data_IF_108317645540
#
_entry.id   IF_108317645540
#
_cell.length_a   1.000
_cell.length_b   1.000
_cell.length_c   1.000
_cell.angle_alpha   90.00
_cell.angle_beta   90.00
_cell.angle_gamma   90.00
#
_symmetry.space_group_name_H-M   'P 1'
#
loop_
_entity.id
_entity.type
_entity.pdbx_description
1 polymer ?
#
# COMPACT_ATOMS: atom_id res chain seq x y z
N UNK A 1 -5.63 17.84 8.09
CA UNK A 1 -6.60 16.71 7.70
C UNK A 1 -6.66 15.82 7.64
N UNK A 2 -7.93 14.65 8.05
CA UNK A 2 -8.11 13.70 8.63
C UNK A 2 -8.36 12.92 7.33
N UNK A 3 -7.54 11.46 7.72
CA UNK A 3 -7.38 10.43 6.28
C UNK A 3 -7.66 9.16 6.79
N UNK A 4 -8.56 8.38 6.02
CA UNK A 4 -9.53 7.29 6.61
C UNK A 4 -8.25 6.14 6.15
N UNK A 5 -7.69 5.23 6.60
CA UNK A 5 -6.33 4.71 6.02
C UNK A 5 -7.08 3.31 6.18
N UNK A 6 -6.80 2.64 4.76
CA UNK A 6 -7.26 0.87 4.70
C UNK A 6 -6.19 0.00 3.67
N UNK A 7 -5.53 -0.43 3.82
CA UNK A 7 -4.78 -1.49 3.04
C UNK A 7 -5.09 -3.13 3.21
N UNK A 8 -4.89 -3.86 2.31
CA UNK A 8 -4.40 -5.30 2.58
C UNK A 8 -5.99 -5.80 2.27
N UNK A 9 -6.78 -5.11 1.67
CA UNK A 9 -8.11 -5.70 2.10
C UNK A 9 -8.84 -6.87 0.87
N UNK A 10 -7.68 -7.50 0.41
CA UNK A 10 -7.79 -8.86 -0.47
C UNK A 10 -9.40 -9.42 -0.89
N UNK A 11 -10.25 -7.87 -1.41
CA UNK A 11 -12.08 -8.19 -1.69
C UNK A 11 -11.97 -9.28 -2.65
N UNK A 12 -11.34 -9.87 -3.37
CA UNK A 12 -11.40 -11.23 -4.43
C UNK A 12 -11.90 -12.35 -3.70
N UNK A 13 -10.92 -12.36 -2.22
CA UNK A 13 -11.22 -13.73 -1.43
C UNK A 13 -12.88 -13.38 -0.66
N UNK A 14 -12.95 -12.26 -0.13
CA UNK A 14 -14.12 -12.00 0.57
C UNK A 14 -15.96 -13.00 0.03
N UNK A 15 -15.89 -12.63 -1.50
CA UNK A 15 -16.95 -13.60 -2.02
C UNK A 15 -16.54 -14.79 -2.00
N UNK A 16 -15.58 -15.66 -1.68
CA UNK A 16 -15.37 -16.75 -1.76
C UNK A 16 -15.48 -17.57 -0.50
N UNK A 17 -15.33 -17.09 0.40
CA UNK A 17 -15.61 -17.05 2.48
C UNK A 17 -17.05 -17.31 2.42
N UNK A 18 -17.85 -16.37 1.48
CA UNK A 18 -19.46 -16.60 1.56
C UNK A 18 -20.24 -17.20 1.36
N UNK A 19 -19.62 -17.99 -0.19
CA UNK A 19 -20.23 -19.27 -0.76
C UNK A 19 -20.05 -20.53 0.01
N UNK A 20 -18.88 -21.01 1.10
CA UNK A 20 -18.36 -22.14 1.38
C UNK A 20 -19.37 -22.12 2.42
N UNK A 21 -19.63 -21.15 3.45
CA UNK A 21 -20.34 -21.75 5.30
C UNK A 21 -21.74 -21.68 4.76
N UNK A 22 -22.02 -21.84 3.36
CA UNK A 22 -23.66 -21.93 3.18
C UNK A 22 -23.96 -23.37 2.68
N UNK A 23 -23.13 -24.61 3.01
CA UNK A 23 -23.21 -26.24 3.20
C UNK A 23 -23.02 -26.46 4.64
N UNK A 24 -23.02 -26.28 5.77
CA UNK A 24 -22.81 -26.37 7.26
C UNK A 24 -24.01 -25.67 7.71
N UNK A 25 -25.01 -25.67 7.93
CA UNK A 25 -26.19 -25.09 8.63
C UNK A 25 -25.98 -24.27 9.62
N UNK A 26 -26.39 -22.80 10.11
CA UNK A 26 -26.24 -21.80 11.38
C UNK A 26 -24.91 -21.59 11.94
N UNK A 27 -24.24 -20.17 11.35
CA UNK A 27 -23.72 -19.21 12.40
C UNK A 27 -24.45 -17.74 11.18
N UNK A 28 -25.14 -16.74 12.25
CA UNK A 28 -25.24 -15.71 11.29
C UNK A 28 -24.53 -14.93 11.47
N UNK A 29 -24.26 -14.50 10.11
CA UNK A 29 -22.75 -13.61 9.94
C UNK A 29 -22.05 -13.81 8.83
N UNK A 30 -22.49 -13.52 7.89
CA UNK A 30 -22.34 -13.10 6.23
C UNK A 30 -21.36 -11.93 6.49
N UNK A 31 -19.91 -12.23 7.02
CA UNK A 31 -19.20 -10.69 6.82
C UNK A 31 -18.46 -10.76 5.50
N UNK A 32 -19.64 -9.73 4.70
CA UNK A 32 -18.98 -9.29 4.07
C UNK A 32 -18.40 -7.55 4.80
N UNK A 33 -17.39 -7.57 4.61
CA UNK A 33 -16.59 -5.72 4.86
C UNK A 33 -17.35 -5.36 4.43
N UNK A 34 -18.39 -4.04 4.77
CA UNK A 34 -18.78 -2.86 4.81
C UNK A 34 -18.28 -2.20 5.31
N UNK A 35 -17.50 -1.42 4.65
CA UNK A 35 -17.04 0.12 5.32
C UNK A 35 -17.85 1.11 5.53
N UNK A 36 -18.87 1.33 5.09
CA UNK A 36 -20.12 2.31 5.24
C UNK A 36 -20.64 1.93 6.63
N UNK A 37 -20.76 0.43 7.12
CA UNK A 37 -21.41 0.27 8.42
C UNK A 37 -20.25 0.67 9.11
N UNK A 38 -18.72 0.53 8.56
CA UNK A 38 -17.37 0.56 10.39
C UNK A 38 -17.02 1.57 10.17
N UNK A 39 -17.17 2.79 9.29
CA UNK A 39 -16.55 4.18 9.47
C UNK A 39 -17.57 5.15 9.88
N UNK A 40 -17.61 6.01 10.46
CA UNK A 40 -18.09 7.36 10.83
C UNK A 40 -17.63 8.05 9.74
N UNK A 41 -19.01 9.25 9.32
CA UNK A 41 -18.33 10.48 8.32
C UNK A 41 -17.73 11.09 8.82
N UNK A 42 -16.35 11.18 10.04
CA UNK A 42 -15.42 12.14 10.32
C UNK A 42 -14.16 12.16 9.88
N UNK A 43 -14.29 11.83 8.79
CA UNK A 43 -12.85 11.90 7.72
C UNK A 43 -12.75 12.68 6.06
N UNK A 44 -12.00 13.65 5.56
CA UNK A 44 -11.50 14.67 4.71
C UNK A 44 -10.90 13.61 3.51
N UNK A 45 -10.26 12.35 3.55
CA UNK A 45 -10.26 11.86 2.39
C UNK A 45 -9.79 10.37 3.01
N UNK A 46 -9.32 9.71 1.71
CA UNK A 46 -9.20 7.67 1.61
C UNK A 46 -7.90 7.91 1.53
N UNK A 47 -6.88 6.73 2.22
CA UNK A 47 -5.73 6.19 1.64
C UNK A 47 -6.35 5.17 1.62
N UNK A 48 -5.83 4.35 0.32
CA UNK A 48 -6.46 2.94 0.07
C UNK A 48 -4.59 2.38 -0.55
N UNK A 49 -3.91 2.27 0.39
CA UNK A 49 -2.14 1.84 0.64
C UNK A 49 -2.17 -0.11 0.36
N UNK A 50 -2.53 -0.19 -0.87
CA UNK A 50 -2.87 -1.40 -2.08
C UNK A 50 -2.97 -2.98 -1.41
N UNK A 51 -2.96 -3.65 -2.12
CA UNK A 51 -3.32 -5.01 -1.96
C UNK A 51 -5.39 -4.67 -1.84
N UNK A 52 -5.95 -3.99 -2.21
CA UNK A 52 -7.09 -3.81 -2.10
C UNK A 52 -8.04 -5.07 -2.86
N UNK A 53 -7.97 -4.89 -3.88
CA UNK A 53 -8.21 -6.14 -5.02
C UNK A 53 -7.43 -6.41 -6.51
N UNK A 54 -7.62 -8.48 -6.62
CA UNK A 54 -7.22 -8.46 -7.49
C UNK A 54 -8.08 -8.87 -8.62
N UNK A 55 -7.80 -8.75 -10.24
CA UNK A 55 -7.43 -7.09 -10.46
C UNK A 55 -7.72 -5.83 -10.21
N UNK A 56 -6.47 -5.39 -10.17
CA UNK A 56 -6.62 -4.00 -9.93
C UNK A 56 -7.95 -3.06 -9.84
N UNK A 57 -8.20 -2.77 -11.40
CA UNK A 57 -9.28 -2.09 -12.13
C UNK A 57 -10.74 -2.27 -11.43
N UNK A 58 -10.39 -3.30 -11.18
CA UNK A 58 -11.68 -3.75 -9.94
C UNK A 58 -12.29 -3.34 -9.11
N UNK A 59 -10.70 -3.06 -8.31
CA UNK A 59 -10.59 -2.46 -6.78
C UNK A 59 -10.97 -0.88 -7.01
N UNK A 60 -10.10 -0.61 -8.01
CA UNK A 60 -10.95 1.14 -8.17
C UNK A 60 -12.22 1.50 -8.44
N UNK A 61 -12.61 0.55 -9.07
CA UNK A 61 -14.19 0.18 -9.46
C UNK A 61 -15.08 0.34 -7.87
N UNK A 62 -14.40 -0.83 -7.30
CA UNK A 62 -15.13 -0.55 -6.10
C UNK A 62 -14.89 0.84 -5.02
N UNK A 63 -13.89 1.13 -4.89
CA UNK A 63 -13.38 2.33 -4.44
C UNK A 63 -14.37 3.87 -5.07
N UNK A 64 -14.50 3.53 -6.35
CA UNK A 64 -15.51 4.88 -6.91
C UNK A 64 -17.32 4.39 -6.47
N UNK A 65 -17.20 3.42 -6.07
CA UNK A 65 -18.68 3.14 -6.40
C UNK A 65 -18.98 2.90 -4.18
N UNK A 66 -17.90 2.65 -3.28
CA UNK A 66 -18.12 2.68 -2.19
C UNK A 66 -18.85 4.16 -1.60
N UNK A 67 -20.30 3.86 -0.95
CA UNK A 67 -21.05 5.33 -0.48
C UNK A 67 -20.00 6.11 0.86
N UNK A 68 -19.42 4.92 1.52
CA UNK A 68 -18.88 6.08 2.25
C UNK A 68 -17.24 7.34 2.07
N UNK A 69 -16.72 6.40 0.49
CA UNK A 69 -16.32 7.17 0.11
C UNK A 69 -17.02 8.69 -1.02
N UNK A 70 -18.27 8.63 -0.89
CA UNK A 70 -18.80 9.72 -1.82
C UNK A 70 -18.25 11.10 -1.40
N UNK A 71 -17.93 11.79 -2.66
CA UNK A 71 -17.65 13.20 -2.83
C UNK A 71 -16.40 13.44 -1.83
N UNK A 72 -15.78 12.27 -1.37
CA UNK A 72 -14.11 12.68 -0.61
C UNK A 72 -13.37 12.02 -2.06
N UNK A 73 -11.96 12.86 -1.85
CA UNK A 73 -11.20 12.00 -2.90
C UNK A 73 -10.27 10.67 -1.81
N UNK A 74 -9.88 9.60 -2.95
CA UNK A 74 -9.74 8.70 -3.17
C UNK A 74 -8.23 8.10 -3.22
N UNK A 75 -6.91 8.38 -2.67
CA UNK A 75 -6.22 7.96 -3.08
C UNK A 75 -5.41 6.51 -2.99
N UNK A 76 -5.25 6.17 -4.53
CA UNK A 76 -5.38 4.59 -4.46
C UNK A 76 -3.87 4.48 -4.72
N UNK A 77 -3.14 3.71 -3.83
CA UNK A 77 -1.63 2.95 -4.35
C UNK A 77 -1.64 1.72 -4.68
N UNK A 78 -1.28 1.50 -5.59
CA UNK A 78 -1.26 -0.26 -5.84
C UNK A 78 -0.35 -1.16 -5.05
N UNK A 79 -0.96 -2.01 -4.62
CA UNK A 79 0.30 -2.99 -4.27
C UNK A 79 0.40 -3.97 -5.02
N UNK A 80 1.19 -5.57 -4.62
CA UNK A 80 1.55 -6.33 -5.62
C UNK A 80 0.01 -7.12 -6.10
N UNK A 81 -0.73 -7.35 -5.28
CA UNK A 81 -2.12 -8.18 -5.35
C UNK A 81 -2.82 -7.43 -6.84
N UNK A 82 -3.21 -6.07 -6.69
CA UNK A 82 -3.02 -5.55 -8.13
C UNK A 82 -3.07 -5.98 -9.23
N UNK A 83 -2.25 -6.72 -9.64
CA UNK A 83 -0.98 -7.39 -10.45
C UNK A 83 -1.37 -8.52 -10.56
N UNK A 84 -1.78 -9.08 -10.09
CA UNK A 84 -2.07 -10.46 -9.71
C UNK A 84 -3.08 -11.50 -11.25
N UNK A 85 -2.22 -12.35 -12.14
CA UNK A 85 -2.71 -12.71 -13.12
C UNK A 85 -2.73 -11.69 -14.33
N UNK A 86 -2.39 -10.57 -14.28
CA UNK A 86 -1.88 -9.41 -15.41
C UNK A 86 -1.11 -8.86 -15.89
N UNK A 87 -0.72 -8.65 -16.79
CA UNK A 87 0.37 -7.71 -17.41
C UNK A 87 0.60 -6.51 -16.50
N UNK A 88 2.03 -5.97 -15.71
CA UNK A 88 1.57 -5.32 -14.81
C UNK A 88 1.23 -3.30 -15.44
N UNK A 89 1.97 -3.34 -16.70
CA UNK A 89 1.67 -2.10 -16.79
C UNK A 89 0.27 -1.54 -18.05
N UNK A 90 -0.43 -2.89 -18.31
CA UNK A 90 -1.42 -2.92 -18.83
C UNK A 90 -2.10 -2.42 -18.08
N UNK A 91 -2.51 -3.30 -16.60
CA UNK A 91 -3.48 -3.09 -15.43
C UNK A 91 -3.03 -1.86 -14.68
N UNK A 92 -1.99 -1.31 -14.78
CA UNK A 92 -1.68 0.13 -14.17
C UNK A 92 -2.33 1.21 -15.25
N UNK A 93 -2.42 1.02 -16.30
CA UNK A 93 -3.31 1.60 -17.40
C UNK A 93 -4.63 1.18 -17.34
N UNK A 94 -5.30 0.03 -16.71
CA UNK A 94 -6.27 -0.19 -17.12
C UNK A 94 -7.30 0.64 -14.95
N UNK A 95 -6.75 0.75 -14.18
CA UNK A 95 -6.33 0.84 -12.82
C UNK A 95 -6.95 2.72 -13.22
N UNK A 96 -6.10 3.15 -13.97
CA UNK A 96 -5.91 4.86 -14.39
C UNK A 96 -7.14 4.78 -14.89
N UNK A 97 -7.38 4.08 -16.09
CA UNK A 97 -8.65 4.44 -16.93
C UNK A 97 -10.06 4.16 -16.12
N UNK A 98 -10.24 2.96 -15.07
CA UNK A 98 -11.35 2.83 -14.27
C UNK A 98 -11.47 3.85 -13.80
N UNK A 99 -10.55 4.84 -13.19
CA UNK A 99 -10.70 5.81 -11.57
C UNK A 99 -10.77 7.45 -12.66
N UNK A 100 -11.15 7.04 -14.27
CA UNK A 100 -11.69 8.65 -14.82
C UNK A 100 -12.87 8.77 -14.95
N UNK A 101 -13.13 9.98 -14.66
CA UNK A 101 -14.19 11.02 -14.44
C UNK A 101 -14.85 10.45 -12.73
N UNK A 102 -14.10 9.67 -11.69
CA UNK A 102 -14.65 9.38 -10.66
C UNK A 102 -13.60 10.21 -9.43
N UNK A 103 -13.77 10.07 -8.33
CA UNK A 103 -13.39 10.66 -7.39
C UNK A 103 -12.08 10.02 -7.15
N UNK A 104 -11.53 8.91 -7.61
CA UNK A 104 -10.52 7.87 -6.98
C UNK A 104 -9.03 8.46 -8.16
N UNK A 105 -7.82 8.48 -7.35
CA UNK A 105 -6.59 9.08 -8.09
C UNK A 105 -6.33 8.04 -7.46
N UNK A 106 -5.31 7.11 -8.84
CA UNK A 106 -4.23 6.10 -8.86
C UNK A 106 -2.85 6.74 -8.88
N UNK A 107 -2.34 6.36 -7.90
CA UNK A 107 -0.80 6.77 -7.49
C UNK A 107 0.26 5.41 -7.89
N UNK A 108 0.70 5.90 -8.83
CA UNK A 108 2.27 4.98 -8.79
C UNK A 108 2.89 5.89 -9.55
N UNK A 109 3.96 6.32 -8.59
CA UNK A 109 5.36 7.28 -8.82
C UNK A 109 4.69 8.48 -9.47
N UNK A 110 3.35 9.07 -8.57
CA UNK A 110 2.94 9.92 -9.26
C UNK A 110 2.18 10.59 -7.69
N UNK A 111 1.76 12.30 -8.00
CA UNK A 111 1.44 13.33 -7.18
C UNK A 111 0.44 14.18 -6.89
N UNK A 112 -0.45 14.48 -6.14
CA UNK A 112 -1.35 15.07 -6.01
C UNK A 112 -1.45 16.12 -4.68
N UNK A 113 -1.77 17.02 -4.97
CA UNK A 113 -1.56 18.82 -4.00
C UNK A 113 -3.75 18.88 -3.65
N UNK A 114 -3.89 18.43 -2.78
CA UNK A 114 -5.04 19.36 -1.98
C UNK A 114 -4.85 20.80 -1.57
N UNK A 115 -5.26 21.01 -2.02
CA UNK A 115 -5.45 22.93 -1.21
C UNK A 115 -7.17 23.15 -0.91
N UNK A 116 -6.95 22.80 1.08
CA UNK A 116 -7.88 23.35 1.35
C UNK A 116 -8.94 24.61 1.21
N UNK A 117 -9.57 25.11 -0.11
CA UNK A 117 -10.13 26.32 0.38
C UNK A 117 -11.32 26.50 -1.03
N UNK A 118 -12.33 26.02 -1.37
CA UNK A 118 -13.67 26.25 -1.27
C UNK A 118 -14.66 25.52 -0.88
N UNK A 119 -15.13 26.49 -0.07
CA UNK A 119 -16.44 25.99 0.36
C UNK A 119 -16.71 26.91 1.66
N UNK A 120 -17.67 27.79 2.50
CA UNK A 120 -18.28 29.06 2.50
C UNK A 120 -17.83 28.97 3.97
N UNK A 121 -17.49 27.77 4.72
CA UNK A 121 -17.30 27.38 6.42
C UNK A 121 -15.66 26.69 6.51
N UNK A 122 -14.81 27.03 5.22
CA UNK A 122 -13.46 26.18 5.54
C UNK A 122 -12.96 27.09 6.31
N UNK A 123 -12.85 26.94 7.52
CA UNK A 123 -11.61 28.02 8.08
C UNK A 123 -10.39 28.59 7.39
N UNK A 124 -10.04 29.62 7.35
CA UNK A 124 -9.35 30.26 6.47
C UNK A 124 -7.72 29.76 6.87
N UNK A 125 -7.46 28.62 7.39
CA UNK A 125 -6.18 28.21 8.13
C UNK A 125 -5.79 27.14 8.04
N UNK A 126 -6.07 25.89 6.75
CA UNK A 126 -6.16 24.73 6.33
C UNK A 126 -4.88 24.67 5.68
N UNK A 127 -3.50 24.12 6.34
CA UNK A 127 -2.12 24.00 5.34
C UNK A 127 -2.26 23.10 4.05
N UNK A 128 -1.80 23.54 2.86
CA UNK A 128 -2.42 22.54 1.94
C UNK A 128 -1.32 21.13 1.78
N UNK A 129 -1.95 20.03 1.30
CA UNK A 129 -0.97 18.63 2.27
C UNK A 129 -0.91 18.16 -0.01
N UNK A 130 0.19 17.82 -0.24
CA UNK A 130 0.34 16.97 -1.07
C UNK A 130 0.72 15.31 -0.67
N UNK A 131 0.03 14.60 -1.28
CA UNK A 131 0.51 13.37 -1.41
C UNK A 131 0.83 12.33 -2.43
N UNK A 132 2.03 11.97 -2.30
CA UNK A 132 2.89 11.00 -3.32
C UNK A 132 2.87 9.99 -2.86
N UNK A 133 2.52 9.16 -4.38
CA UNK A 133 1.65 6.99 -4.33
C UNK A 133 2.94 7.07 -4.86
N UNK A 134 3.16 5.69 -5.03
CA UNK A 134 4.06 4.46 -5.45
C UNK A 134 4.08 3.03 -4.50
N UNK A 135 3.79 2.36 -5.57
CA UNK A 135 3.96 0.72 -5.10
C UNK A 135 5.54 0.50 -4.38
N UNK A 136 6.43 1.40 -4.74
CA UNK A 136 7.35 0.97 -3.96
C UNK A 136 8.64 -0.05 -4.34
N UNK A 137 7.70 -1.34 -4.46
CA UNK A 137 8.39 -2.60 -4.70
C UNK A 137 9.72 -2.66 -3.53
N UNK A 138 10.64 -3.54 -3.87
CA UNK A 138 11.93 -3.82 -2.83
C UNK A 138 13.07 -3.86 -3.50
N UNK A 139 14.29 -3.61 -3.12
CA UNK A 139 15.62 -3.99 -3.37
C UNK A 139 16.57 -4.96 -2.57
N UNK A 140 15.79 -5.30 -1.94
CA UNK A 140 15.88 -6.74 -1.26
C UNK A 140 17.41 -6.66 0.26
N UNK A 141 17.65 -5.31 0.23
CA UNK A 141 18.47 -4.95 1.22
C UNK A 141 18.11 -5.15 2.44
N UNK A 142 16.79 -5.41 3.02
CA UNK A 142 17.05 -5.17 4.82
C UNK A 142 17.73 -6.78 5.03
N UNK A 143 18.16 -5.98 6.29
CA UNK A 143 19.17 -7.14 7.08
C UNK A 143 18.27 -8.03 7.82
N UNK A 144 18.21 -8.88 7.74
CA UNK A 144 17.50 -10.12 8.47
C UNK A 144 18.67 -10.94 9.51
N UNK A 145 17.89 -11.51 10.68
CA UNK A 145 18.75 -12.13 11.40
C UNK A 145 19.01 -13.67 11.28
N UNK A 146 20.59 -13.81 11.48
CA UNK A 146 20.84 -15.54 11.10
C UNK A 146 20.45 -16.25 11.88
N UNK A 147 20.53 -17.56 11.96
CA UNK A 147 20.48 -18.82 12.48
C UNK A 147 21.60 -18.74 14.10
N UNK A 148 22.51 -18.38 13.30
CA UNK A 148 24.20 -17.72 14.90
C UNK A 148 23.60 -16.46 15.33
N UNK A 149 22.48 -15.56 15.45
CA UNK A 149 22.12 -14.27 16.13
C UNK A 149 22.91 -13.14 15.67
N UNK A 150 23.54 -13.00 14.68
CA UNK A 150 23.56 -11.97 13.83
C UNK A 150 23.19 -11.37 12.29
N UNK A 151 22.46 -10.38 12.69
CA UNK A 151 22.22 -9.58 11.56
C UNK A 151 22.87 -9.01 9.81
N UNK A 152 22.61 -9.69 9.25
CA UNK A 152 23.58 -9.85 7.61
C UNK A 152 22.03 -8.99 6.42
N UNK A 153 23.30 -8.95 5.36
CA UNK A 153 22.60 -8.58 4.46
C UNK A 153 22.71 -9.21 3.20
N UNK A 154 22.10 -10.25 2.48
CA UNK A 154 22.37 -10.49 1.43
C UNK A 154 20.79 -10.27 0.34
N UNK A 155 21.51 -9.24 -0.35
CA UNK A 155 20.07 -9.01 -1.17
C UNK A 155 20.45 -9.81 -2.45
N UNK A 156 21.30 -10.82 -3.16
CA UNK A 156 21.20 -11.88 -4.01
C UNK A 156 20.40 -13.21 -3.63
N UNK A 157 20.72 -13.58 -2.59
CA UNK A 157 19.77 -14.79 -1.81
C UNK A 157 17.86 -14.49 -1.31
N UNK A 158 18.27 -13.36 -0.95
CA UNK A 158 16.72 -12.77 -0.49
C UNK A 158 15.97 -12.81 -1.63
N UNK A 159 16.42 -12.18 -3.08
CA UNK A 159 16.19 -11.76 -4.37
C UNK A 159 15.82 -13.25 -4.78
N UNK A 160 16.74 -14.11 -4.78
CA UNK A 160 16.38 -15.87 -5.19
C UNK A 160 15.37 -16.60 -4.85
N UNK A 161 15.38 -16.34 -3.08
CA UNK A 161 14.48 -17.16 -2.03
C UNK A 161 12.60 -16.78 -2.83
N UNK A 162 12.99 -15.02 -2.91
CA UNK A 162 11.55 -14.21 -2.98
C UNK A 162 10.94 -14.70 -4.29
N UNK A 163 12.23 -14.95 -5.77
CA UNK A 163 11.73 -15.25 -7.19
C UNK A 163 11.57 -16.32 -6.86
N UNK A 164 11.51 -17.49 -5.90
CA UNK A 164 11.01 -18.96 -6.00
C UNK A 164 9.40 -19.01 -5.40
N UNK A 165 9.50 -18.35 -3.89
CA UNK A 165 8.46 -18.72 -2.81
C UNK A 165 7.33 -17.48 -2.72
N UNK A 166 7.56 -16.32 -3.96
CA UNK A 166 6.58 -15.65 -3.75
C UNK A 166 6.06 -15.62 -5.25
N UNK A 167 4.20 -15.59 -4.88
CA UNK A 167 3.47 -15.71 -6.08
C UNK A 167 3.32 -14.55 -7.40
N UNK A 168 3.71 -13.81 -6.61
CA UNK A 168 4.23 -12.08 -7.30
C UNK A 168 5.08 -12.47 -8.63
N UNK A 169 5.80 -13.56 -8.50
CA UNK A 169 7.18 -13.89 -9.50
C UNK A 169 6.24 -14.70 -10.44
N UNK A 170 5.23 -15.50 -9.71
CA UNK A 170 4.16 -16.84 -10.82
C UNK A 170 3.59 -16.03 -11.34
N UNK A 171 2.80 -15.50 -10.97
CA UNK A 171 1.81 -15.07 -11.42
C UNK A 171 1.43 -13.32 -12.15
N UNK A 172 2.19 -12.57 -12.12
CA UNK A 172 2.42 -11.20 -12.44
C UNK A 172 3.06 -11.23 -14.00
N UNK A 173 2.80 -10.47 -14.96
CA UNK A 173 3.21 -10.37 -16.31
C UNK A 173 4.04 -9.03 -16.28
N UNK A 174 4.82 -8.87 -17.57
CA UNK A 174 5.74 -7.58 -17.78
C UNK A 174 5.99 -8.05 -19.15
N UNK A 175 5.85 -6.95 -19.74
CA UNK A 175 6.06 -6.94 -21.36
C UNK A 175 7.82 -7.12 -21.67
N UNK A 176 7.87 -7.67 -22.33
CA UNK A 176 9.60 -8.15 -22.95
C UNK A 176 9.72 -6.52 -23.69
N UNK A 177 11.61 -6.43 -23.35
CA UNK A 177 11.92 -5.33 -23.63
C UNK A 177 11.18 -4.88 -24.97
N UNK A 178 11.33 -5.93 -25.91
CA UNK A 178 10.81 -5.95 -27.56
C UNK A 178 9.33 -6.15 -27.44
N UNK A 179 8.35 -5.25 -27.46
CA UNK A 179 6.77 -5.35 -27.54
C UNK A 179 6.48 -6.38 -28.38
N UNK A 180 6.65 -6.62 -29.28
CA UNK A 180 6.51 -7.69 -30.21
C UNK A 180 7.14 -9.57 -30.23
N UNK A 181 7.96 -9.37 -28.83
CA UNK A 181 8.25 -10.52 -28.67
C UNK A 181 7.39 -10.96 -27.24
N UNK A 182 6.55 -9.86 -26.84
CA UNK A 182 5.47 -10.80 -25.86
C UNK A 182 5.48 -10.41 -24.53
N UNK A 183 4.86 -11.33 -23.41
CA UNK A 183 5.07 -11.03 -22.14
C UNK A 183 5.99 -12.45 -21.62
N UNK A 184 6.52 -11.76 -20.48
CA UNK A 184 7.22 -12.85 -19.28
C UNK A 184 6.73 -13.16 -18.25
N UNK A 185 6.76 -13.77 -17.10
CA UNK A 185 7.02 -13.86 -15.72
C UNK A 185 7.63 -12.44 -15.47
N UNK A 186 6.92 -11.56 -14.37
CA UNK A 186 8.13 -10.87 -13.34
C UNK A 186 8.95 -11.76 -12.74
N UNK A 187 10.75 -10.72 -12.40
CA UNK A 187 11.64 -11.44 -12.20
C UNK A 187 11.82 -10.37 -10.67
N UNK A 188 12.74 -10.77 -10.24
CA UNK A 188 13.07 -10.33 -8.57
C UNK A 188 13.99 -9.22 -9.53
N UNK A 189 14.64 -8.84 -10.37
CA UNK A 189 15.53 -7.85 -10.69
C UNK A 189 14.81 -6.94 -11.30
N UNK A 190 13.44 -6.99 -12.04
CA UNK A 190 12.32 -5.96 -12.09
C UNK A 190 12.02 -5.24 -11.19
N UNK A 191 12.16 -5.83 -9.88
CA UNK A 191 11.33 -5.14 -9.16
C UNK A 191 12.44 -4.00 -8.29
N UNK A 192 13.65 -4.50 -8.19
CA UNK A 192 14.57 -3.59 -8.07
C UNK A 192 15.05 -2.72 -8.69
N UNK A 193 14.48 -2.72 -10.44
CA UNK A 193 14.61 -1.88 -11.00
C UNK A 193 13.40 -0.66 -10.33
N UNK A 194 12.05 -0.72 -10.54
CA UNK A 194 10.99 -0.20 -10.23
C UNK A 194 11.48 0.29 -8.65
N UNK A 195 11.73 -0.27 -7.89
CA UNK A 195 11.89 0.01 -7.07
C UNK A 195 13.44 1.28 -7.09
N UNK A 196 14.54 1.31 -7.37
CA UNK A 196 15.25 1.96 -7.59
C UNK A 196 14.92 3.73 -7.97
N UNK A 197 13.76 3.33 -9.23
CA UNK A 197 12.90 4.64 -10.38
C UNK A 197 12.59 5.09 -8.88
N UNK A 198 11.18 4.54 -7.71
CA UNK A 198 10.39 4.89 -7.32
C UNK A 198 11.22 5.43 -6.37
N UNK A 199 12.11 5.18 -5.14
CA UNK A 199 12.91 5.99 -4.94
C UNK A 199 13.84 7.50 -5.48
N UNK A 200 14.23 7.17 -6.16
CA UNK A 200 14.40 7.95 -7.21
C UNK A 200 13.62 9.46 -7.60
N UNK A 201 12.30 8.90 -7.86
CA UNK A 201 11.18 10.06 -8.18
C UNK A 201 10.62 10.43 -6.77
N UNK A 202 10.55 9.52 -5.81
CA UNK A 202 10.56 10.26 -4.74
C UNK A 202 11.19 11.23 -3.62
N UNK A 203 12.56 11.31 -4.10
CA UNK A 203 13.64 12.15 -3.65
C UNK A 203 13.25 13.46 -4.06
N UNK A 204 13.28 13.00 -5.62
CA UNK A 204 12.94 14.00 -6.28
C UNK A 204 12.21 15.12 -5.75
N UNK A 205 11.00 14.63 -5.46
CA UNK A 205 9.56 15.44 -5.49
C UNK A 205 9.88 16.12 -3.76
N UNK A 206 10.16 15.19 -2.96
CA UNK A 206 10.66 15.48 -1.46
C UNK A 206 11.67 16.39 -1.79
N UNK A 207 12.37 17.07 -2.18
CA UNK A 207 13.42 17.96 -2.17
C UNK A 207 12.89 19.81 -3.28
N UNK A 208 11.79 19.65 -3.80
CA UNK A 208 11.19 20.46 -4.10
C UNK A 208 10.39 21.36 -2.89
N UNK A 209 10.70 22.85 -3.01
CA UNK A 209 10.30 23.55 -1.58
C UNK A 209 8.56 23.23 -1.69
N UNK A 210 7.64 23.15 -0.43
CA UNK A 210 6.71 22.91 -0.07
C UNK A 210 6.10 23.72 1.17
N UNK A 211 5.55 24.41 1.13
CA UNK A 211 5.21 25.27 2.14
C UNK A 211 3.49 24.89 2.79
N UNK A 212 3.47 23.20 3.17
CA UNK A 212 2.45 22.46 3.34
C UNK A 212 3.24 20.87 3.91
N UNK A 213 1.84 20.23 4.08
CA UNK A 213 2.07 18.91 4.53
C UNK A 213 2.38 17.86 4.11
N UNK A 214 3.26 17.21 3.96
CA UNK A 214 3.71 15.79 3.02
C UNK A 214 3.48 14.65 3.42
N UNK A 215 2.63 13.92 2.67
CA UNK A 215 1.88 12.21 2.90
C UNK A 215 2.79 11.57 2.07
N UNK A 216 3.37 10.75 2.27
CA UNK A 216 3.36 9.39 0.94
C UNK A 216 3.15 8.38 1.79
N UNK A 217 2.60 7.85 0.53
CA UNK A 217 1.49 5.70 0.38
C UNK A 217 2.81 5.92 -0.24
N UNK A 218 2.76 4.31 0.47
CA UNK A 218 3.61 3.10 -0.28
C UNK A 218 2.92 1.86 -0.84
N UNK A 219 2.71 1.02 -0.76
CA UNK A 219 2.35 -0.44 -0.21
C UNK A 219 3.39 -1.09 0.43
N UNK A 220 4.62 -1.22 -0.17
CA UNK A 220 5.54 -1.70 0.53
C UNK A 220 6.04 -1.12 1.34
N UNK A 221 6.40 -1.78 2.57
CA UNK A 221 7.07 -1.10 4.01
C UNK A 221 8.28 0.33 3.78
N UNK A 222 8.40 1.16 4.00
CA UNK A 222 9.78 1.94 3.89
C UNK A 222 11.10 1.94 4.76
N UNK A 223 10.22 1.25 5.93
CA UNK A 223 11.52 1.49 6.89
C UNK A 223 11.83 0.16 7.98
N UNK A 224 12.55 -0.75 8.48
CA UNK A 224 12.84 -1.55 9.32
C UNK A 224 11.90 -2.11 10.49
N UNK A 225 11.32 -0.49 11.07
CA UNK A 225 10.21 -0.71 12.22
C UNK A 225 8.92 -0.95 11.69
N UNK A 226 8.53 -1.90 10.50
CA UNK A 226 7.56 -2.29 10.30
C UNK A 226 7.91 -3.68 9.93
N UNK A 227 8.66 -3.66 10.36
CA UNK A 227 9.23 -5.70 10.82
C UNK A 227 8.92 -6.30 11.98
N UNK A 228 7.99 -7.12 11.50
CA UNK A 228 7.45 -7.93 12.99
C UNK A 228 8.23 -8.51 13.48
N UNK A 229 9.07 -9.12 15.11
CA UNK A 229 9.68 -9.75 15.40
C UNK A 229 9.77 -10.89 15.24
N UNK A 230 8.52 -11.61 14.76
CA UNK A 230 8.29 -12.76 14.28
C UNK A 230 9.25 -13.32 12.51
N UNK A 231 9.55 -12.08 12.28
CA UNK A 231 9.96 -12.37 10.79
C UNK A 231 11.24 -11.63 10.82
N UNK A 232 12.11 -11.27 11.71
CA UNK A 232 13.06 -11.10 11.48
C UNK A 232 13.96 -11.66 10.97
N UNK A 233 13.63 -13.61 11.59
CA UNK A 233 14.79 -14.39 10.64
C UNK A 233 14.26 -15.11 9.33
N UNK A 234 13.42 -14.76 8.60
CA UNK A 234 12.88 -14.93 7.60
C UNK A 234 13.98 -14.34 6.46
N UNK A 235 14.24 -15.10 5.54
CA UNK A 235 15.19 -14.71 4.12
C UNK A 235 14.24 -14.13 2.96
N UNK A 236 12.95 -14.08 3.45
CA UNK A 236 12.03 -13.31 2.74
C UNK A 236 11.28 -12.37 2.51
N UNK A 237 11.63 -11.88 4.10
CA UNK A 237 11.45 -10.33 4.80
C UNK A 237 11.97 -8.89 3.84
N UNK A 238 13.13 -9.24 3.59
CA UNK A 238 13.57 -8.62 2.42
C UNK A 238 12.91 -7.92 1.52
N UNK A 239 11.76 -8.78 0.57
CA UNK A 239 10.98 -9.03 -0.07
C UNK A 239 9.64 -7.49 0.05
N UNK A 240 9.67 -7.67 1.51
CA UNK A 240 8.15 -6.79 2.18
C UNK A 240 8.49 -5.60 2.69
N UNK A 241 10.07 -5.56 3.40
CA UNK A 241 10.22 -4.41 3.99
C UNK A 241 11.55 -3.96 3.37
N UNK A 242 11.43 -2.72 3.15
CA UNK A 242 12.45 -1.49 2.88
C UNK A 242 13.68 -1.15 3.73
N UNK A 243 15.09 -0.75 3.92
CA UNK A 243 15.62 0.28 4.82
C UNK A 243 16.05 1.53 4.15
N UNK A 244 15.03 2.28 3.88
CA UNK A 244 15.48 3.63 3.07
C UNK A 244 16.62 4.71 3.81
N UNK A 245 16.93 4.87 2.65
CA UNK A 245 18.11 6.04 3.32
C UNK A 245 16.92 6.89 4.49
N UNK A 246 17.53 7.60 5.55
CA UNK A 246 17.02 9.25 6.04
C UNK A 246 16.66 10.13 5.20
N UNK A 247 17.05 10.50 4.28
CA UNK A 247 16.80 11.67 2.90
C UNK A 247 15.77 10.90 2.91
N UNK A 248 14.63 10.45 2.86
CA UNK A 248 13.40 9.79 2.18
C UNK A 248 12.69 10.17 2.85
N UNK A 249 12.64 10.52 4.11
CA UNK A 249 11.99 10.67 5.23
C UNK A 249 11.79 12.07 5.85
N UNK A 250 12.90 13.09 4.92
CA UNK A 250 12.83 14.52 5.48
C UNK A 250 12.19 15.00 4.28
N UNK A 251 11.32 16.15 5.14
CA UNK A 251 10.14 17.07 4.63
C UNK A 251 9.09 16.13 5.02
N UNK A 252 8.76 14.63 5.12
CA UNK A 252 7.41 14.16 5.26
C UNK A 252 6.85 13.85 6.61
N UNK A 253 5.68 14.64 6.81
CA UNK A 253 4.90 14.61 7.72
C UNK A 253 4.19 13.00 8.16
N UNK A 254 3.40 12.18 7.16
CA UNK A 254 2.98 10.57 7.02
C UNK A 254 3.28 10.09 6.32
N UNK A 255 3.82 8.85 6.52
CA UNK A 255 4.11 8.27 6.07
C UNK A 255 3.01 6.63 5.82
N UNK A 256 2.29 6.32 5.02
CA UNK A 256 1.28 5.49 5.13
C UNK A 256 1.78 3.71 4.63
N UNK A 257 1.57 3.12 4.88
CA UNK A 257 2.03 1.51 4.17
C UNK A 257 1.16 0.37 4.36
N UNK A 258 1.10 -0.94 3.77
CA UNK A 258 0.38 -2.06 3.55
C UNK A 258 1.53 -3.23 3.86
N UNK A 259 1.15 -4.43 3.24
CA UNK A 259 1.75 -5.74 2.68
C UNK A 259 2.37 -6.77 3.98
N UNK A 260 2.70 -5.90 4.92
CA UNK A 260 3.08 -6.92 6.09
C UNK A 260 2.15 -7.47 6.95
N UNK A 261 0.99 -7.28 6.56
CA UNK A 261 -0.70 -7.50 7.21
C UNK A 261 -0.23 -7.48 9.02
N UNK A 262 0.59 -6.92 9.53
CA UNK A 262 1.09 -6.11 10.33
C UNK A 262 0.70 -5.01 10.68
N UNK A 263 0.03 -4.67 11.75
CA UNK A 263 -0.52 -2.80 11.97
C UNK A 263 1.02 -2.42 12.81
N UNK A 264 1.40 -0.98 12.50
CA UNK A 264 2.21 -0.40 13.08
C UNK A 264 2.05 0.78 12.84
N UNK A 265 2.52 1.51 13.78
CA UNK A 265 2.68 3.52 13.89
C UNK A 265 3.63 3.34 14.92
N UNK A 266 4.46 4.59 13.89
CA UNK A 266 5.94 4.63 15.26
C UNK A 266 6.80 6.02 14.22
N UNK A 267 7.15 6.79 15.00
CA UNK A 267 7.94 8.38 14.33
C UNK A 267 9.20 7.14 13.81
N UNK A 268 9.70 7.91 13.02
CA UNK A 268 11.15 7.94 12.28
C UNK A 268 11.66 9.42 12.53
N UNK A 269 12.95 9.58 12.88
CA UNK A 269 13.62 10.66 13.41
C UNK A 269 13.78 11.17 11.87
N UNK A 270 14.24 12.74 11.68
CA UNK A 270 14.46 13.23 10.28
C UNK A 270 15.64 14.17 10.71
N UNK A 271 16.73 13.83 9.93
CA UNK A 271 17.85 14.77 10.00
C UNK A 271 17.60 16.05 9.96
N UNK A 272 18.11 17.06 11.25
CA UNK A 272 17.65 18.36 12.05
C UNK A 272 16.34 18.35 12.39
N UNK A 273 16.03 17.11 13.14
CA UNK A 273 14.91 17.56 13.72
C UNK A 273 13.94 17.33 13.24
N UNK A 274 12.32 16.49 13.98
CA UNK A 274 11.28 16.62 13.93
C UNK A 274 11.03 15.19 13.59
N UNK A 275 9.89 14.62 13.21
CA UNK A 275 9.85 13.29 13.30
C UNK A 275 9.10 12.51 12.14
N UNK A 276 8.94 11.82 11.54
CA UNK A 276 8.07 11.51 10.44
C UNK A 276 6.77 10.52 10.94
N UNK A 277 6.08 10.45 11.07
CA UNK A 277 4.84 9.26 11.57
C UNK A 277 4.79 7.90 10.45
N UNK A 278 5.11 6.70 10.44
CA UNK A 278 4.84 5.81 9.29
C UNK A 278 3.40 4.99 10.22
N UNK A 279 2.68 4.46 9.41
CA UNK A 279 0.95 3.92 9.95
C UNK A 279 0.80 2.75 8.70
N UNK A 280 0.75 1.44 9.49
CA UNK A 280 0.21 0.75 8.86
C UNK A 280 -0.88 -0.06 9.24
N UNK A 281 -1.84 0.00 8.82
CA UNK A 281 -3.27 -0.74 9.41
C UNK A 281 -3.72 -1.90 8.16
N UNK A 282 -3.21 -2.47 8.24
CA UNK A 282 -3.67 -3.59 6.89
C UNK A 282 -4.69 -4.95 7.50
N UNK A 283 -5.52 -4.76 6.78
CA UNK A 283 -6.32 -5.84 6.98
C UNK A 283 -5.92 -7.45 6.89
N UNK A 284 -4.85 -7.89 6.34
CA UNK A 284 -4.68 -9.62 5.48
C UNK A 284 -6.30 -10.24 5.34
N UNK A 285 -5.64 -11.27 4.82
CA UNK A 285 -6.74 -12.16 4.70
C UNK A 285 -7.56 -12.80 5.49
N UNK A 286 -8.65 -13.28 4.87
CA UNK A 286 -9.85 -13.87 5.72
C UNK A 286 -9.03 -15.71 5.85
N UNK A 287 -8.92 -16.01 6.80
CA UNK A 287 -8.50 -16.77 7.04
C UNK A 287 -10.37 -18.22 7.07
N UNK A 288 -10.17 -19.64 6.96
CA UNK A 288 -10.72 -20.30 7.33
C UNK A 288 -11.84 -20.45 7.57
N UNK A 289 -11.51 -20.09 8.98
CA UNK A 289 -12.66 -19.83 10.12
C UNK A 289 -12.87 -18.35 10.16
N UNK A 290 -13.16 -17.93 9.01
CA UNK A 290 -13.71 -16.43 8.90
C UNK A 290 -12.72 -15.28 9.70
N UNK A 291 -11.62 -15.64 11.00
CA UNK A 291 -10.95 -14.33 11.38
C UNK A 291 -10.14 -14.09 10.21
N UNK A 292 -9.88 -12.44 10.81
CA UNK A 292 -8.94 -11.72 9.97
C UNK A 292 -8.07 -11.98 10.41
N UNK A 293 -6.75 -12.13 9.44
CA UNK A 293 -5.24 -12.28 9.22
C UNK A 293 -4.51 -11.34 10.50
N UNK A 294 -5.01 -10.20 10.49
CA UNK A 294 -4.72 -8.99 11.23
C UNK A 294 -5.65 -8.62 12.36
N UNK A 295 -5.66 -9.70 13.50
CA UNK A 295 -6.92 -9.64 14.44
C UNK A 295 -6.65 -7.38 15.15
N UNK A 296 -5.37 -7.07 14.93
CA UNK A 296 -5.36 -5.69 15.01
C UNK A 296 -6.09 -4.61 13.98
N UNK A 297 -6.50 -5.11 13.19
CA UNK A 297 -7.07 -4.20 11.71
C UNK A 297 -8.09 -3.22 12.44
N UNK A 298 -8.24 -2.20 12.33
CA UNK A 298 -8.87 -0.79 12.93
C UNK A 298 -9.63 -0.73 11.21
N UNK A 299 -10.91 -1.05 11.19
CA UNK A 299 -11.75 -0.18 9.96
C UNK A 299 -12.03 0.91 9.76
N UNK A 300 -11.82 1.76 10.46
CA UNK A 300 -12.54 2.91 11.06
C UNK A 300 -11.04 3.95 11.14
N UNK A 301 -10.15 3.39 11.57
CA UNK A 301 -8.75 4.12 11.63
C UNK A 301 -8.72 5.05 10.70
N UNK A 302 -8.55 6.87 11.35
CA UNK A 302 -8.91 7.92 10.71
C UNK A 302 -7.56 8.50 11.56
N UNK A 303 -6.41 9.48 10.84
CA UNK A 303 -5.18 9.83 10.98
C UNK A 303 -5.13 11.30 10.63
N UNK A 304 -4.82 12.02 11.60
CA UNK A 304 -4.95 13.46 11.09
C UNK A 304 -3.22 13.63 10.83
N UNK A 305 -3.25 14.26 9.73
CA UNK A 305 -1.60 15.21 8.88
C UNK A 305 -2.49 16.57 9.23
#
# INVERSE_FOLDING_TARGET
>A
MKLLILSDLHLEFQARASSRVNVAGNVPGTFAFNVAFNVADDFDAVVLAGDIQAPGHRGVAWAAAEPAFAGKPVFYVPGNHEYYGQVWDKELAAMRAAAQGTNVQVLDRDMVTLVSGVGSDAGKDQEPVRVLGATLWTDFKLKVLGADGQWRRDARLAAAEAGVGLNDFSVIRVQRSAPESGVRRLRPLDTVQWHHAARQWLLARLAEPWAGRTVVVTHHAPHPGSLAGCFERSGLSPAFVNDLPAACFQGVDLWVHGHTHDSFDYPVDRAGGGTCRVVCNPRGYVRWDGALENRAFEPARVVTV
#
